data_IF_085287131989
#
_entry.id   IF_085287131989
#
_cell.length_a   1.000
_cell.length_b   1.000
_cell.length_c   1.000
_cell.angle_alpha   90.00
_cell.angle_beta   90.00
_cell.angle_gamma   90.00
#
_symmetry.space_group_name_H-M   'P 1'
#
loop_
_entity.id
_entity.type
_entity.pdbx_description
1 polymer ?
#
# COMPACT_ATOMS: atom_id res chain seq x y z
N UNK A 1 -21.32 39.22 1.68
CA UNK A 1 -20.23 38.52 2.40
C UNK A 1 -19.63 39.90 2.65
N UNK A 2 -19.19 40.50 3.70
CA UNK A 2 -18.07 41.05 4.35
C UNK A 2 -16.57 40.64 4.08
N UNK A 3 -15.68 41.43 4.91
CA UNK A 3 -14.41 40.91 4.69
C UNK A 3 -13.93 39.98 5.70
N UNK A 4 -14.87 40.36 6.82
CA UNK A 4 -14.31 39.28 7.76
C UNK A 4 -14.85 38.04 7.54
N UNK A 5 -16.10 37.40 6.65
CA UNK A 5 -16.76 36.57 6.42
C UNK A 5 -16.34 35.87 5.19
N UNK A 6 -15.86 36.77 4.53
CA UNK A 6 -14.59 36.13 3.46
C UNK A 6 -13.60 35.43 3.31
N UNK A 7 -12.70 36.12 4.62
CA UNK A 7 -11.71 34.88 5.15
C UNK A 7 -11.80 34.44 6.00
N UNK A 8 -12.63 34.24 7.25
CA UNK A 8 -13.36 32.92 7.85
C UNK A 8 -13.40 31.53 7.30
N UNK A 9 -14.47 32.37 5.87
CA UNK A 9 -14.74 31.18 4.65
C UNK A 9 -13.14 30.72 4.05
N UNK A 10 -12.37 31.31 3.81
CA UNK A 10 -11.19 31.39 3.18
C UNK A 10 -10.24 30.01 4.24
N UNK A 11 -10.26 30.77 5.42
CA UNK A 11 -9.18 30.14 6.19
C UNK A 11 -9.32 29.20 6.55
N UNK A 12 -11.08 28.31 6.85
CA UNK A 12 -11.17 27.28 6.68
C UNK A 12 -10.86 25.94 5.68
N UNK A 13 -10.55 26.61 4.58
CA UNK A 13 -10.12 25.90 3.23
C UNK A 13 -8.64 25.92 3.08
N UNK A 14 -8.28 26.93 3.83
CA UNK A 14 -6.50 26.87 4.03
C UNK A 14 -6.41 26.22 5.26
N UNK A 15 -6.71 25.82 6.48
CA UNK A 15 -6.66 24.65 7.26
C UNK A 15 -6.85 23.33 7.25
N UNK A 16 -7.49 23.28 6.51
CA UNK A 16 -8.61 21.77 5.49
C UNK A 16 -7.48 20.81 3.96
N UNK A 17 -7.09 22.54 3.64
CA UNK A 17 -5.91 21.65 2.71
C UNK A 17 -4.81 21.26 3.47
N UNK A 18 -4.39 22.11 4.57
CA UNK A 18 -2.76 22.20 5.24
C UNK A 18 -3.09 20.15 5.90
N UNK A 19 -4.26 19.76 6.83
CA UNK A 19 -4.10 18.97 7.53
C UNK A 19 -4.12 17.79 6.49
N UNK A 20 -4.85 18.03 5.45
CA UNK A 20 -4.73 16.72 4.03
C UNK A 20 -3.35 16.54 3.85
N UNK A 21 -2.79 17.48 3.07
CA UNK A 21 -1.50 17.45 2.50
C UNK A 21 -0.37 17.36 3.82
N UNK A 22 -0.33 17.49 5.00
CA UNK A 22 0.34 17.24 5.86
C UNK A 22 0.15 15.43 5.94
N UNK A 23 -0.75 15.24 6.35
CA UNK A 23 -1.06 13.61 6.87
C UNK A 23 -0.81 12.68 4.92
N UNK A 24 -0.86 13.13 4.06
CA UNK A 24 -0.89 12.67 2.77
C UNK A 24 1.01 12.35 2.49
N UNK A 25 1.52 13.58 2.73
CA UNK A 25 2.99 13.40 2.69
C UNK A 25 3.43 12.52 3.67
N UNK A 26 3.13 12.32 4.69
CA UNK A 26 3.86 11.31 5.71
C UNK A 26 3.40 10.20 5.14
N UNK A 27 2.22 9.77 4.83
CA UNK A 27 1.75 8.61 4.24
C UNK A 27 2.74 8.39 2.70
N UNK A 28 2.67 9.38 1.93
CA UNK A 28 3.88 8.67 0.60
C UNK A 28 5.25 8.53 1.02
N UNK A 29 5.82 8.91 1.99
CA UNK A 29 7.21 8.59 2.71
C UNK A 29 7.12 7.18 3.45
N UNK A 30 6.11 6.85 3.94
CA UNK A 30 5.91 5.58 4.67
C UNK A 30 5.60 4.28 3.48
N UNK A 31 5.04 4.97 2.70
CA UNK A 31 4.35 4.21 1.17
C UNK A 31 6.11 4.01 0.51
N UNK A 32 6.29 5.21 0.25
CA UNK A 32 8.05 4.60 -0.59
C UNK A 32 9.30 3.65 0.09
N UNK A 33 8.76 4.07 1.67
CA UNK A 33 9.74 3.17 2.24
C UNK A 33 9.66 1.36 2.44
N UNK A 34 8.52 1.31 2.13
CA UNK A 34 7.64 -0.06 2.10
C UNK A 34 8.03 -1.15 0.40
N UNK A 35 8.30 -0.29 -0.44
CA UNK A 35 8.44 -0.47 -2.05
C UNK A 35 10.24 -1.62 -2.05
N UNK A 36 10.90 -1.54 -1.07
CA UNK A 36 11.77 -2.47 -1.19
C UNK A 36 10.80 -3.68 -0.89
N UNK A 37 10.12 -3.86 0.75
CA UNK A 37 9.42 -5.08 0.62
C UNK A 37 8.38 -5.70 -0.30
N UNK A 38 7.88 -4.56 -1.27
CA UNK A 38 7.09 -5.41 -2.19
C UNK A 38 7.87 -5.85 -3.22
N UNK A 39 8.87 -5.43 -3.91
CA UNK A 39 9.81 -5.71 -4.62
C UNK A 39 9.91 -6.90 -4.26
N UNK A 40 10.69 -7.70 -2.75
CA UNK A 40 10.61 -8.80 -2.43
C UNK A 40 9.83 -9.66 -2.30
N UNK A 41 8.67 -9.31 -1.83
CA UNK A 41 7.45 -10.03 -2.08
C UNK A 41 7.29 -10.56 -3.75
N UNK A 42 7.39 -9.22 -4.58
CA UNK A 42 6.66 -9.64 -6.15
C UNK A 42 7.80 -10.93 -6.42
N UNK A 43 9.33 -10.66 -6.58
CA UNK A 43 10.23 -11.47 -6.76
C UNK A 43 10.04 -12.78 -6.11
N UNK A 44 9.66 -13.05 -4.30
CA UNK A 44 9.42 -14.44 -3.85
C UNK A 44 8.46 -14.92 -4.62
N UNK A 45 7.19 -14.29 -4.67
CA UNK A 45 5.68 -14.79 -5.31
C UNK A 45 5.75 -15.09 -6.94
N UNK A 46 6.70 -14.82 -7.84
CA UNK A 46 7.43 -15.19 -9.02
C UNK A 46 7.88 -15.95 -9.16
N UNK A 47 8.93 -16.74 -7.85
CA UNK A 47 10.11 -17.64 -8.08
C UNK A 47 9.58 -18.75 -8.04
N UNK A 48 10.61 -19.94 -8.64
CA UNK A 48 10.31 -21.35 -8.22
C UNK A 48 10.59 -21.65 -7.01
N UNK A 49 11.17 -21.07 -6.04
CA UNK A 49 10.95 -21.39 -4.51
C UNK A 49 9.35 -21.30 -3.78
N UNK A 50 8.83 -20.11 -4.28
CA UNK A 50 7.67 -20.00 -3.68
C UNK A 50 7.29 -20.89 -4.48
N UNK A 51 6.80 -21.40 -5.35
CA UNK A 51 5.66 -22.75 -5.65
C UNK A 51 6.23 -23.84 -5.35
N UNK A 52 7.51 -24.04 -4.99
CA UNK A 52 8.27 -25.41 -4.17
C UNK A 52 7.86 -25.26 -2.76
N UNK A 53 7.92 -24.15 -1.96
CA UNK A 53 7.62 -23.26 -0.75
C UNK A 53 5.94 -23.94 -0.46
N UNK A 54 5.24 -23.72 -1.25
CA UNK A 54 3.77 -23.68 -1.80
C UNK A 54 3.31 -24.82 -1.70
N UNK A 55 3.96 -25.63 -2.84
CA UNK A 55 3.93 -27.25 -2.44
C UNK A 55 4.12 -28.24 -1.24
N UNK A 56 4.77 -27.91 -0.59
CA UNK A 56 5.64 -28.52 0.68
C UNK A 56 4.45 -28.03 1.50
N UNK A 57 4.07 -26.57 1.64
CA UNK A 57 2.91 -26.78 2.47
C UNK A 57 1.41 -27.33 2.36
N UNK A 58 1.57 -27.51 0.80
CA UNK A 58 0.44 -28.57 0.29
C UNK A 58 0.41 -30.33 1.16
N UNK A 59 1.26 -30.24 1.02
CA UNK A 59 1.71 -31.63 1.34
C UNK A 59 2.01 -31.79 2.93
N UNK A 60 2.40 -30.69 3.83
CA UNK A 60 1.75 -30.76 5.56
C UNK A 60 3.46 -31.35 5.59
N UNK A 61 4.43 -30.23 5.15
CA UNK A 61 5.96 -30.58 4.95
C UNK A 61 6.77 -29.28 5.99
N UNK A 62 5.69 -28.14 6.30
CA UNK A 62 5.80 -27.31 7.13
C UNK A 62 5.40 -27.55 8.36
N UNK A 63 6.27 -26.77 9.08
CA UNK A 63 5.89 -26.81 10.77
C UNK A 63 4.70 -26.10 10.90
N UNK A 64 3.95 -26.84 11.90
CA UNK A 64 2.35 -26.14 11.80
C UNK A 64 2.38 -24.62 12.84
N UNK A 65 2.96 -24.32 13.24
CA UNK A 65 3.45 -22.68 14.10
C UNK A 65 4.22 -21.76 13.18
N UNK A 66 4.33 -22.30 12.17
CA UNK A 66 4.90 -21.71 10.85
C UNK A 66 4.01 -20.62 9.93
N UNK A 67 4.03 -19.22 10.07
CA UNK A 67 3.08 -18.41 9.75
C UNK A 67 3.29 -18.01 8.08
N UNK A 68 2.12 -18.44 7.36
CA UNK A 68 2.57 -19.12 5.99
C UNK A 68 1.45 -18.07 5.50
N UNK A 69 1.30 -17.25 5.71
CA UNK A 69 0.46 -15.88 5.18
C UNK A 69 0.73 -15.71 3.79
N UNK A 70 2.24 -15.98 3.34
CA UNK A 70 3.04 -15.54 1.80
C UNK A 70 2.75 -16.77 0.96
N UNK A 71 1.83 -17.78 1.48
CA UNK A 71 1.70 -19.13 0.70
C UNK A 71 0.22 -19.33 0.56
N UNK A 72 -0.61 -17.97 0.89
CA UNK A 72 -1.83 -18.31 0.42
C UNK A 72 -2.13 -17.99 -1.01
N UNK A 73 -3.29 -18.75 -1.72
CA UNK A 73 -3.21 -18.63 -3.00
C UNK A 73 -3.56 -17.63 -2.88
N UNK A 74 -4.59 -16.26 -2.60
CA UNK A 74 -4.73 -15.21 -2.97
C UNK A 74 -3.83 -13.70 -2.44
N UNK A 75 -2.96 -13.67 -1.03
CA UNK A 75 -2.84 -13.25 0.33
C UNK A 75 -1.58 -11.80 -0.66
N UNK A 76 -0.38 -12.64 -1.32
CA UNK A 76 0.23 -12.07 -1.94
C UNK A 76 0.08 -11.28 -3.13
N UNK A 77 -1.02 -12.04 -4.41
CA UNK A 77 -1.62 -11.50 -5.47
C UNK A 77 -2.23 -10.26 -5.14
N UNK A 78 -3.16 -10.34 -4.39
CA UNK A 78 -4.50 -8.91 -3.81
C UNK A 78 -3.37 -7.63 -3.40
N UNK A 79 -2.33 -8.27 -2.17
CA UNK A 79 -1.84 -7.18 -2.16
C UNK A 79 -0.94 -6.09 -2.81
N UNK A 80 -0.28 -6.95 -3.76
CA UNK A 80 0.41 -6.67 -5.13
C UNK A 80 -0.32 -5.66 -6.52
N UNK A 81 -1.72 -6.22 -6.74
CA UNK A 81 -2.70 -5.51 -7.10
C UNK A 81 -3.20 -4.37 -6.40
N UNK A 82 -3.58 -4.70 -5.34
CA UNK A 82 -4.05 -3.16 -4.49
C UNK A 82 -2.73 -1.67 -5.03
N UNK A 83 -1.63 -2.53 -4.42
CA UNK A 83 -0.45 -1.49 -4.78
C UNK A 83 -0.52 -0.93 -6.29
N UNK A 84 -0.50 -1.58 -7.23
CA UNK A 84 -0.75 -1.02 -8.52
C UNK A 84 -2.16 -0.35 -8.89
N UNK A 85 -3.35 -0.30 -8.50
CA UNK A 85 -4.18 0.34 -7.94
C UNK A 85 -4.24 1.88 -7.18
N UNK A 86 -2.99 1.43 -6.80
CA UNK A 86 -3.02 2.74 -5.91
C UNK A 86 -1.71 3.47 -6.67
N UNK A 87 -1.12 3.11 -7.27
CA UNK A 87 0.34 4.08 -8.19
C UNK A 87 -0.76 4.71 -9.43
N UNK A 88 -1.61 3.68 -9.91
CA UNK A 88 -2.37 4.30 -11.13
C UNK A 88 -3.14 5.29 -10.66
N UNK A 89 -3.85 5.20 -9.14
CA UNK A 89 -4.32 6.40 -8.95
C UNK A 89 -3.97 7.85 -8.31
N UNK A 90 -2.79 7.85 -7.75
CA UNK A 90 -1.83 8.47 -7.58
C UNK A 90 -1.27 9.12 -8.60
N UNK A 91 -0.89 8.40 -10.02
CA UNK A 91 -0.86 9.15 -11.38
C UNK A 91 -1.67 9.95 -11.77
N UNK A 92 -2.92 9.54 -11.80
CA UNK A 92 -4.17 10.10 -12.17
C UNK A 92 -4.34 11.32 -11.14
N UNK A 93 -3.87 11.50 -9.86
CA UNK A 93 -4.06 12.77 -9.58
C UNK A 93 -3.10 13.40 -9.49
N UNK A 94 -2.00 13.48 -10.02
CA UNK A 94 -0.79 14.55 -10.60
C UNK A 94 -1.07 14.85 -11.86
N UNK A 95 -2.08 14.42 -12.34
CA UNK A 95 -2.62 15.19 -14.24
C UNK A 95 -3.46 16.59 -13.92
#
# INVERSE_FOLDING_TARGET
MNQRERIEEIEKHFERASEVLDRLSSSLEEFAQVQESVKALEAYYGSEEWKKDFLDDEKGFLPPDLKRGVLSEDGVWNLLEEIRAIKERMQDLSK
#
